data_IF_594889291974
#
_entry.id   IF_594889291974
#
_cell.length_a   1.000
_cell.length_b   1.000
_cell.length_c   1.000
_cell.angle_alpha   90.00
_cell.angle_beta   90.00
_cell.angle_gamma   90.00
#
_symmetry.space_group_name_H-M   'P 1'
#
loop_
_entity.id
_entity.type
_entity.pdbx_description
1 polymer ?
#
# COMPACT_ATOMS: atom_id res chain seq x y z
N UNK A 1 18.40 -7.89 -17.13
CA UNK A 1 17.23 -8.23 -15.94
C UNK A 1 16.16 -6.82 -15.42
N UNK A 2 14.74 -7.08 -15.86
CA UNK A 2 14.39 -5.68 -15.86
C UNK A 2 12.98 -6.07 -15.69
N UNK A 3 12.51 -7.11 -15.00
CA UNK A 3 11.17 -7.20 -14.49
C UNK A 3 10.60 -6.63 -13.08
N UNK A 4 11.77 -6.68 -12.31
CA UNK A 4 11.56 -6.79 -10.68
C UNK A 4 10.40 -5.21 -10.47
N UNK A 5 10.38 -4.27 -10.96
CA UNK A 5 9.61 -3.07 -10.31
C UNK A 5 8.65 -2.09 -11.05
N UNK A 6 8.27 -3.31 -12.26
CA UNK A 6 6.90 -1.93 -12.61
C UNK A 6 6.97 -1.12 -12.93
N UNK A 7 5.66 -0.98 -13.52
CA UNK A 7 6.18 0.19 -14.38
C UNK A 7 6.51 1.80 -13.91
N UNK A 8 6.27 1.99 -12.63
CA UNK A 8 6.93 2.89 -11.53
C UNK A 8 8.02 2.72 -11.30
N UNK A 9 9.00 1.58 -11.11
CA UNK A 9 9.57 1.50 -11.20
C UNK A 9 10.29 1.32 -9.49
N UNK A 10 8.88 0.70 -8.63
CA UNK A 10 8.70 -0.04 -7.55
C UNK A 10 6.81 -1.37 -7.37
N UNK A 11 7.35 -1.71 -6.72
CA UNK A 11 6.29 -2.85 -5.92
C UNK A 11 5.72 -2.27 -4.65
N UNK A 12 4.48 -2.58 -4.43
CA UNK A 12 3.30 -2.30 -3.55
C UNK A 12 2.85 -3.61 -3.07
N UNK A 13 2.95 -3.25 -1.50
CA UNK A 13 2.52 -4.19 -0.75
C UNK A 13 1.31 -3.92 -0.36
N UNK A 14 0.28 -4.62 0.08
CA UNK A 14 -1.09 -4.47 1.01
C UNK A 14 -0.77 -5.42 1.96
N UNK A 15 -0.77 -4.80 3.33
CA UNK A 15 -1.12 -4.83 4.26
C UNK A 15 -2.56 -4.50 4.83
N UNK A 16 -3.47 -5.86 4.96
CA UNK A 16 -4.73 -5.54 5.46
C UNK A 16 -5.12 -6.03 7.07
N UNK A 17 -5.06 -4.08 7.76
CA UNK A 17 -5.35 -4.46 8.88
C UNK A 17 -6.80 -4.01 9.58
N UNK A 18 -7.29 -3.99 8.18
CA UNK A 18 -8.74 -3.30 8.13
C UNK A 18 -9.91 -4.56 8.79
N UNK A 19 -9.62 -5.58 8.57
CA UNK A 19 -10.27 -6.96 8.89
C UNK A 19 -11.50 -6.97 7.73
N UNK A 20 -11.30 -6.86 6.75
CA UNK A 20 -11.76 -7.09 5.62
C UNK A 20 -11.09 -7.54 4.35
N UNK A 21 -10.94 -8.66 3.63
CA UNK A 21 -10.02 -9.41 2.96
C UNK A 21 -11.07 -8.35 1.63
N UNK A 22 -11.86 -8.44 1.42
CA UNK A 22 -12.71 -7.85 0.13
C UNK A 22 -11.77 -6.46 -0.51
N UNK A 23 -11.87 -5.38 1.16
CA UNK A 23 -11.34 -4.00 0.61
C UNK A 23 -9.29 -3.90 0.38
N UNK A 24 -8.95 -4.92 0.74
CA UNK A 24 -7.77 -5.43 0.09
C UNK A 24 -7.37 -6.07 -1.30
N UNK A 25 -8.39 -7.00 -1.64
CA UNK A 25 -8.36 -7.33 -3.04
C UNK A 25 -8.92 -5.70 -3.90
N UNK A 26 -9.64 -5.35 -3.82
CA UNK A 26 -10.45 -3.71 -4.49
C UNK A 26 -9.24 -2.78 -4.37
N UNK A 27 -8.70 -2.72 -3.47
CA UNK A 27 -7.35 -1.73 -3.33
C UNK A 27 -6.17 -2.42 -4.85
N UNK A 28 -6.02 -3.74 -4.15
CA UNK A 28 -4.56 -4.30 -5.68
C UNK A 28 -5.30 -4.30 -6.71
N UNK A 29 -7.12 -4.12 -7.16
CA UNK A 29 -7.06 -3.88 -8.39
C UNK A 29 -7.05 -2.69 -9.11
N UNK A 30 -7.51 -2.05 -7.92
CA UNK A 30 -7.30 -0.20 -8.35
C UNK A 30 -5.81 -0.17 -8.63
N UNK A 31 -5.22 -0.25 -8.03
CA UNK A 31 -3.54 -0.19 -7.77
C UNK A 31 -2.88 -0.94 -9.33
N UNK A 32 -3.31 -2.25 -9.37
CA UNK A 32 -3.16 -2.67 -11.13
C UNK A 32 -3.33 -1.67 -11.86
N UNK A 33 -4.88 -1.88 -12.06
CA UNK A 33 -5.42 -0.82 -13.14
C UNK A 33 -4.82 0.49 -13.29
N UNK A 34 -4.11 1.14 -11.87
CA UNK A 34 -3.39 2.07 -12.53
C UNK A 34 -1.61 1.70 -12.70
N UNK A 35 -1.39 0.61 -13.35
CA UNK A 35 -0.41 0.82 -13.56
C UNK A 35 -0.12 0.22 -12.79
N UNK A 36 0.60 -0.34 -11.22
CA UNK A 36 1.43 -0.52 -10.63
C UNK A 36 1.41 -2.21 -9.88
N UNK A 37 3.25 -2.68 -10.25
CA UNK A 37 3.18 -3.75 -10.00
C UNK A 37 2.91 -4.17 -7.99
N UNK A 38 2.09 -4.96 -7.67
CA UNK A 38 1.34 -5.21 -6.12
C UNK A 38 2.49 -6.88 -6.01
N UNK A 39 3.37 -6.44 -5.03
CA UNK A 39 4.29 -7.49 -4.61
C UNK A 39 3.73 -8.45 -3.49
N UNK A 40 2.33 -8.57 -3.36
CA UNK A 40 1.60 -9.15 -2.63
C UNK A 40 0.27 -8.48 -1.46
N UNK A 41 -0.48 -9.18 -0.81
CA UNK A 41 -1.32 -8.68 -0.09
C UNK A 41 -1.58 -9.89 0.97
N UNK A 42 -1.08 -9.49 2.51
CA UNK A 42 -1.06 -9.98 3.85
C UNK A 42 -1.54 -9.59 4.38
N UNK A 43 -2.75 -10.11 5.57
CA UNK A 43 -3.43 -9.83 6.33
C UNK A 43 -2.58 -9.69 7.69
N UNK A 44 -3.04 -8.41 8.41
CA UNK A 44 -2.34 -7.95 9.91
C UNK A 44 -3.41 -7.91 11.13
N UNK A 45 -3.13 -8.64 11.78
CA UNK A 45 -3.94 -9.48 12.75
C UNK A 45 -3.78 -8.43 14.09
N UNK A 46 -2.48 -8.21 14.36
CA UNK A 46 -2.04 -7.60 15.56
C UNK A 46 -2.51 -6.21 15.13
N UNK A 47 -2.65 -5.49 14.06
CA UNK A 47 -2.43 -3.67 14.26
C UNK A 47 -3.96 -3.55 13.79
N UNK A 48 -4.48 -3.15 14.58
CA UNK A 48 -6.32 -1.82 14.67
C UNK A 48 -5.96 -0.60 14.21
N UNK A 49 -4.86 -0.66 13.30
CA UNK A 49 -5.24 0.56 13.02
C UNK A 49 -6.40 1.30 12.67
N UNK A 50 -6.44 2.57 12.95
CA UNK A 50 -8.13 3.38 12.89
C UNK A 50 -8.23 4.10 11.69
N UNK A 51 -6.66 4.43 11.19
CA UNK A 51 -6.45 4.81 9.88
C UNK A 51 -5.95 4.10 8.86
N UNK A 52 -5.20 4.68 7.50
CA UNK A 52 -4.85 3.73 6.38
C UNK A 52 -3.24 4.67 6.50
N UNK A 53 -2.02 3.82 6.24
CA UNK A 53 -0.74 4.05 6.70
C UNK A 53 0.09 3.73 5.53
N UNK A 54 0.90 4.65 5.22
CA UNK A 54 1.95 3.76 3.64
C UNK A 54 3.32 3.87 4.90
N UNK A 55 3.65 2.41 4.95
CA UNK A 55 5.15 2.41 4.84
C UNK A 55 5.97 2.07 4.05
N UNK A 56 7.36 2.74 3.83
CA UNK A 56 8.46 2.89 2.83
C UNK A 56 10.13 2.65 3.31
N UNK A 57 10.77 2.20 2.58
CA UNK A 57 12.44 2.66 2.63
C UNK A 57 12.58 4.05 3.00
N UNK A 58 13.22 5.00 3.35
CA UNK A 58 13.63 6.73 3.56
C UNK A 58 13.51 6.60 2.35
N UNK A 59 14.22 6.08 1.08
CA UNK A 59 14.59 6.25 -0.31
C UNK A 59 13.44 6.45 -1.03
N UNK A 60 12.20 5.98 -0.40
CA UNK A 60 10.74 5.49 -1.28
C UNK A 60 10.08 6.75 -1.41
N UNK A 61 10.31 7.79 -0.22
CA UNK A 61 9.26 8.89 -0.01
C UNK A 61 8.74 9.83 -1.39
N UNK A 62 9.29 9.29 -2.63
CA UNK A 62 8.86 9.93 -3.67
C UNK A 62 7.64 8.51 -4.11
N UNK A 63 8.00 7.55 -4.35
CA UNK A 63 6.91 6.40 -4.51
C UNK A 63 5.42 6.72 -3.47
N UNK A 64 5.93 7.19 -1.77
CA UNK A 64 4.96 7.08 -1.16
C UNK A 64 3.68 8.14 -1.57
N UNK A 65 4.54 9.50 -2.23
CA UNK A 65 4.09 10.66 -2.54
C UNK A 65 2.73 9.87 -3.39
N UNK A 66 3.58 9.41 -4.47
CA UNK A 66 2.88 9.15 -6.27
C UNK A 66 1.83 7.53 -5.76
N UNK A 67 2.12 6.95 -4.86
CA UNK A 67 1.01 6.00 -4.58
C UNK A 67 -0.22 6.72 -3.43
N UNK A 68 0.06 7.30 -2.71
CA UNK A 68 -1.29 8.24 -2.06
C UNK A 68 -1.84 9.05 -3.10
N UNK A 69 -1.20 9.82 -4.08
CA UNK A 69 -1.75 10.65 -4.97
C UNK A 69 -2.89 9.97 -6.27
N UNK A 70 -2.21 8.57 -6.38
CA UNK A 70 -2.78 7.93 -7.20
C UNK A 70 -4.34 7.76 -6.46
N UNK A 71 -4.04 6.54 -5.11
CA UNK A 71 -5.60 6.36 -4.80
C UNK A 71 -6.21 7.50 -3.81
N UNK A 72 -5.82 9.01 -4.44
CA UNK A 72 -6.66 10.25 -4.21
C UNK A 72 -6.85 10.30 -2.63
N UNK A 73 -5.62 9.77 -1.81
CA UNK A 73 -5.14 9.91 -0.03
C UNK A 73 -4.70 11.48 0.29
N UNK A 74 -5.53 12.43 0.45
CA UNK A 74 -4.89 13.89 0.67
C UNK A 74 -3.98 13.61 1.91
N UNK A 75 -4.99 13.26 2.84
CA UNK A 75 -4.33 13.03 4.33
C UNK A 75 -3.86 11.92 4.34
N UNK A 76 -2.79 11.40 4.69
CA UNK A 76 -2.26 10.03 4.60
C UNK A 76 -1.37 10.13 6.08
N UNK A 77 -1.09 9.49 7.03
CA UNK A 77 0.50 8.96 7.43
C UNK A 77 1.33 7.94 6.59
N UNK A 78 2.51 8.15 6.90
CA UNK A 78 2.92 7.41 6.39
C UNK A 78 4.81 7.67 7.51
N UNK A 79 5.14 5.97 7.27
CA UNK A 79 6.70 6.10 8.21
C UNK A 79 7.72 4.95 7.53
N UNK A 80 8.78 5.49 8.32
CA UNK A 80 9.77 5.25 7.44
C UNK A 80 10.05 3.83 8.13
N UNK A 81 10.06 2.70 7.28
CA UNK A 81 10.07 1.19 8.29
C UNK A 81 10.22 0.51 6.89
N UNK A 82 11.25 -0.98 6.92
CA UNK A 82 11.39 -1.56 6.00
C UNK A 82 10.33 -2.23 5.72
N UNK A 83 9.48 -2.15 4.43
CA UNK A 83 8.62 -3.17 4.44
C UNK A 83 8.78 -4.48 3.84
N UNK A 84 8.03 -5.71 4.63
CA UNK A 84 8.21 -7.13 4.65
C UNK A 84 7.90 -7.20 3.07
N UNK A 85 6.70 -6.52 2.53
CA UNK A 85 6.03 -7.06 0.93
C UNK A 85 6.08 -5.60 0.23
N UNK A 86 7.19 -5.85 -0.81
CA UNK A 86 7.96 -4.88 -2.01
C UNK A 86 8.38 -3.44 -1.50
N UNK A 87 8.71 -2.60 -2.16
CA UNK A 87 9.38 -1.70 -1.77
C UNK A 87 8.58 -0.16 -0.86
N UNK A 88 7.13 -0.45 -1.13
CA UNK A 88 5.94 0.53 -0.38
C UNK A 88 5.38 -0.78 -0.06
N UNK A 89 4.77 -0.85 1.09
CA UNK A 89 3.75 -1.29 1.47
C UNK A 89 2.54 -0.21 2.44
N UNK A 90 1.41 -0.54 1.59
CA UNK A 90 -0.27 0.66 2.28
C UNK A 90 -0.77 -0.78 3.55
N UNK A 91 -0.71 0.12 4.56
CA UNK A 91 -1.38 -0.48 5.32
C UNK A 91 -3.14 -0.17 5.34
N UNK A 92 -4.29 -1.18 4.80
CA UNK A 92 -5.59 -0.83 5.47
C UNK A 92 -6.05 -1.02 6.80
N UNK A 93 -6.27 0.46 7.23
CA UNK A 93 -6.69 0.55 8.33
C UNK A 93 -8.43 0.28 8.03
N UNK A 94 -9.09 0.28 9.19
CA UNK A 94 -10.55 0.22 9.41
C UNK A 94 -11.45 1.28 8.88
N UNK A 95 -10.59 2.74 8.49
CA UNK A 95 -11.20 3.42 7.09
C UNK A 95 -11.62 3.75 6.01
N UNK A 96 -10.41 2.07 5.60
CA UNK A 96 -10.63 1.79 4.34
C UNK A 96 -11.64 0.94 4.36
N UNK A 97 -12.70 0.53 5.21
CA UNK A 97 -14.21 -0.13 4.63
C UNK A 97 -15.20 1.00 4.52
N UNK A 98 -14.61 2.38 5.50
CA UNK A 98 -15.91 3.25 5.23
C UNK A 98 -16.40 4.23 4.21
N UNK A 99 -15.46 4.20 3.47
CA UNK A 99 -15.56 4.58 2.17
C UNK A 99 -16.25 4.66 0.83
#
# INVERSE_FOLDING_TARGET
EYFRVGRYGFSVGILNGSGSTEVAKETAQKLREKGFKIAGITEVTEYQYQKTTIQANADCEEAVKWLAASMGIKDYEWSTSSSPLGDVAILLGRDAIKK
#
